data_IF_836127312164
#
_entry.id   IF_836127312164
#
_cell.length_a   1.000
_cell.length_b   1.000
_cell.length_c   1.000
_cell.angle_alpha   90.00
_cell.angle_beta   90.00
_cell.angle_gamma   90.00
#
_symmetry.space_group_name_H-M   'P 1'
#
loop_
_entity.id
_entity.type
_entity.pdbx_description
1 polymer ?
#
# COMPACT_ATOMS: atom_id res chain seq x y z
N UNK A 1 13.08 17.92 -3.92
CA UNK A 1 12.55 16.61 -4.29
C UNK A 1 14.16 16.49 -4.55
N UNK A 2 15.25 16.76 -5.05
CA UNK A 2 16.74 16.49 -5.18
C UNK A 2 17.51 16.69 -4.06
N UNK A 3 16.70 16.16 -3.01
CA UNK A 3 18.32 15.90 -1.52
C UNK A 3 18.15 14.55 -1.00
N UNK A 4 16.97 13.66 -1.48
CA UNK A 4 17.02 12.66 -0.88
C UNK A 4 18.13 11.51 -1.82
N UNK A 5 18.28 12.06 -2.59
CA UNK A 5 19.25 11.40 -3.88
C UNK A 5 20.67 11.25 -3.06
N UNK A 6 21.34 12.71 -1.82
CA UNK A 6 22.37 13.02 -2.00
C UNK A 6 22.69 12.02 -1.15
N UNK A 7 21.95 11.56 0.05
CA UNK A 7 21.82 11.00 1.53
C UNK A 7 21.95 9.43 0.92
N UNK A 8 21.86 8.86 0.41
CA UNK A 8 21.57 7.21 -0.22
C UNK A 8 22.99 6.87 -1.18
N UNK A 9 23.88 8.17 -1.30
CA UNK A 9 24.77 8.14 -2.53
C UNK A 9 26.24 7.53 -2.16
N UNK A 10 26.60 6.96 -1.05
CA UNK A 10 27.89 6.82 0.02
C UNK A 10 28.00 5.64 0.21
N UNK A 11 27.07 4.37 -0.30
CA UNK A 11 27.86 3.30 -0.17
C UNK A 11 26.74 1.90 -1.15
N UNK A 12 26.20 2.71 -1.48
CA UNK A 12 25.14 1.57 -2.56
C UNK A 12 26.10 1.21 -3.71
N UNK A 13 25.74 -0.54 -3.59
CA UNK A 13 26.39 -1.21 -5.27
C UNK A 13 25.66 -0.51 -6.24
N UNK A 14 26.43 -0.04 -6.72
CA UNK A 14 25.70 0.69 -8.30
C UNK A 14 25.87 -0.51 -8.97
N UNK A 15 25.20 -0.36 -10.21
CA UNK A 15 24.60 -1.08 -11.55
C UNK A 15 25.42 -2.29 -11.76
N UNK A 16 26.71 -2.53 -11.29
CA UNK A 16 27.84 -3.34 -11.55
C UNK A 16 27.49 -4.52 -10.82
N UNK A 17 26.57 -4.42 -9.81
CA UNK A 17 26.48 -5.45 -8.79
C UNK A 17 25.33 -6.09 -8.73
N UNK A 18 24.40 -5.77 -9.51
CA UNK A 18 23.15 -6.49 -9.72
C UNK A 18 23.11 -7.28 -11.07
N UNK A 19 24.18 -8.46 -11.25
CA UNK A 19 24.37 -8.81 -12.11
C UNK A 19 23.01 -9.84 -12.72
N UNK A 20 22.79 -10.41 -13.93
CA UNK A 20 21.98 -11.17 -14.52
C UNK A 20 21.62 -12.62 -13.55
N UNK A 21 22.65 -12.87 -13.17
CA UNK A 21 22.06 -14.29 -12.00
C UNK A 21 21.96 -13.87 -10.66
N UNK A 22 22.12 -12.40 -9.77
CA UNK A 22 21.39 -12.25 -8.85
C UNK A 22 20.09 -11.62 -9.14
N UNK A 23 19.92 -11.05 -10.55
CA UNK A 23 17.95 -10.68 -10.59
C UNK A 23 17.60 -11.79 -10.97
N UNK A 24 18.04 -13.16 -11.56
CA UNK A 24 17.67 -14.61 -11.47
C UNK A 24 17.00 -14.82 -9.95
N UNK A 25 18.04 -14.60 -9.07
CA UNK A 25 17.45 -15.15 -7.99
C UNK A 25 16.42 -14.45 -7.09
N UNK A 26 16.55 -13.53 -7.35
CA UNK A 26 15.55 -12.24 -7.08
C UNK A 26 14.31 -12.92 -7.16
N UNK A 27 14.33 -12.83 -9.01
CA UNK A 27 13.11 -13.72 -9.27
C UNK A 27 12.74 -14.61 -8.43
N UNK A 28 13.08 -15.69 -8.21
CA UNK A 28 13.05 -16.72 -7.66
C UNK A 28 12.40 -16.46 -6.17
N UNK A 29 12.72 -15.72 -5.57
CA UNK A 29 12.95 -15.34 -3.77
C UNK A 29 13.17 -14.29 -3.48
N UNK A 30 12.62 -13.23 -3.18
CA UNK A 30 12.82 -11.76 -2.98
C UNK A 30 11.71 -11.30 -3.09
N UNK A 31 12.30 -9.56 -2.90
CA UNK A 31 11.22 -8.61 -3.00
C UNK A 31 11.51 -7.27 -3.66
N UNK A 32 10.79 -6.63 -3.58
CA UNK A 32 11.01 -4.88 -3.91
C UNK A 32 9.81 -4.00 -3.31
N UNK A 33 10.81 -2.76 -2.81
CA UNK A 33 10.15 -1.78 -2.51
C UNK A 33 10.39 0.06 -2.92
N UNK A 34 9.55 0.28 -3.49
CA UNK A 34 10.16 1.83 -4.09
C UNK A 34 10.08 3.16 -2.90
N UNK A 35 11.68 3.24 -2.48
CA UNK A 35 12.03 4.18 -1.89
C UNK A 35 11.33 6.03 -2.12
N UNK A 36 11.51 6.17 -3.55
CA UNK A 36 10.84 7.31 -4.50
C UNK A 36 10.75 7.04 -5.78
N UNK A 37 10.49 8.45 -6.38
CA UNK A 37 10.23 8.18 -7.62
C UNK A 37 10.64 7.52 -8.39
N UNK A 38 12.25 7.35 -8.64
CA UNK A 38 13.05 6.41 -9.36
C UNK A 38 13.64 5.43 -8.62
N UNK A 39 13.82 5.26 -7.35
CA UNK A 39 14.36 4.37 -6.76
C UNK A 39 13.86 3.21 -6.04
N UNK A 40 14.03 2.10 -6.10
CA UNK A 40 13.82 0.87 -5.71
C UNK A 40 14.73 0.23 -4.79
N UNK A 41 14.27 -0.28 -3.58
CA UNK A 41 15.10 -1.59 -2.77
C UNK A 41 14.79 -2.85 -3.17
N UNK A 42 15.55 -3.35 -3.84
CA UNK A 42 15.62 -5.28 -4.16
C UNK A 42 16.14 -5.49 -3.42
N UNK A 43 15.39 -7.05 -2.87
CA UNK A 43 16.32 -8.01 -1.89
C UNK A 43 16.20 -9.35 -2.11
N UNK A 44 17.17 -10.41 -2.04
CA UNK A 44 17.28 -11.62 -2.15
C UNK A 44 16.65 -12.41 -1.22
N UNK A 45 15.67 -13.55 -1.33
CA UNK A 45 15.11 -14.28 -0.02
C UNK A 45 14.09 -13.75 0.75
N UNK A 46 14.14 -14.67 1.36
CA UNK A 46 12.46 -14.57 2.76
C UNK A 46 13.35 -13.44 3.25
N UNK A 47 12.56 -12.63 4.18
CA UNK A 47 13.21 -11.61 5.20
C UNK A 47 13.54 -12.65 6.74
N UNK A 48 14.10 -12.03 7.22
CA UNK A 48 15.09 -12.54 8.39
C UNK A 48 14.65 -12.53 9.51
N UNK A 49 14.19 -12.53 10.80
CA UNK A 49 13.60 -12.02 11.96
C UNK A 49 15.31 -11.19 12.31
N UNK A 50 14.75 -9.74 12.70
CA UNK A 50 16.25 -9.15 13.18
C UNK A 50 15.50 -8.42 15.06
N UNK A 51 16.90 -8.00 15.43
CA UNK A 51 16.27 -7.64 17.20
C UNK A 51 17.48 -5.88 17.18
N UNK A 52 17.47 -5.45 15.78
CA UNK A 52 18.11 -4.45 16.34
C UNK A 52 17.48 -3.20 17.40
N UNK A 53 18.34 -2.80 17.75
CA UNK A 53 17.66 -1.51 18.40
C UNK A 53 17.94 -0.05 17.56
N UNK A 54 16.97 0.95 17.66
CA UNK A 54 17.49 2.60 16.79
C UNK A 54 18.76 2.61 17.13
N UNK A 55 19.15 2.86 18.51
CA UNK A 55 20.90 3.45 18.23
C UNK A 55 21.77 2.14 17.19
N UNK A 56 21.30 0.63 16.88
CA UNK A 56 22.22 -0.01 15.97
C UNK A 56 21.69 0.07 14.40
N UNK A 57 20.63 0.99 13.91
CA UNK A 57 20.04 1.17 12.49
C UNK A 57 21.39 1.73 12.29
N UNK A 58 22.04 1.10 10.83
CA UNK A 58 23.16 1.72 9.98
C UNK A 58 22.09 2.13 8.75
N UNK A 59 22.98 2.51 7.65
CA UNK A 59 22.64 2.61 6.20
C UNK A 59 21.17 1.43 5.43
N UNK A 60 21.47 0.00 6.04
CA UNK A 60 20.82 -0.77 5.95
C UNK A 60 19.51 -0.80 5.68
N UNK A 61 18.32 -1.64 5.61
CA UNK A 61 17.14 -1.49 5.71
C UNK A 61 16.89 -2.43 6.75
N UNK A 62 15.29 -2.38 7.85
CA UNK A 62 14.82 -3.19 8.70
C UNK A 62 13.44 -2.95 7.72
N UNK A 63 12.89 -3.98 8.26
CA UNK A 63 11.36 -3.99 7.90
C UNK A 63 10.43 -4.24 8.94
N UNK A 64 9.41 -3.60 8.98
CA UNK A 64 8.08 -3.82 9.19
C UNK A 64 6.90 -3.83 8.81
N UNK A 65 6.31 -5.91 9.09
CA UNK A 65 4.85 -5.74 8.27
C UNK A 65 4.19 -6.25 9.15
N UNK A 66 3.10 -5.37 10.16
CA UNK A 66 1.79 -6.09 10.85
C UNK A 66 0.86 -6.15 10.17
N UNK A 67 0.55 -6.82 10.45
CA UNK A 67 -1.06 -7.60 10.02
C UNK A 67 -2.22 -6.30 10.67
N UNK A 68 -2.76 -6.05 9.76
CA UNK A 68 -3.66 -4.65 10.48
C UNK A 68 -4.48 -4.64 11.48
N UNK A 69 -4.87 -5.98 12.31
CA UNK A 69 -5.82 -6.18 13.42
C UNK A 69 -4.64 -6.57 14.40
N UNK A 70 -3.56 -5.80 14.26
CA UNK A 70 -2.36 -5.99 15.47
C UNK A 70 -2.31 -5.14 16.36
N UNK A 71 -3.11 -4.06 15.85
CA UNK A 71 -3.32 -2.83 16.60
C UNK A 71 -4.32 -3.26 18.09
N UNK A 72 -5.25 -4.77 17.91
CA UNK A 72 -5.88 -5.02 18.59
C UNK A 72 -5.60 -5.48 20.05
N UNK A 73 -4.11 -6.06 19.79
CA UNK A 73 -3.63 -6.78 20.95
C UNK A 73 -2.86 -4.96 21.71
N UNK A 74 -3.48 -5.37 23.12
CA UNK A 74 -2.95 -4.31 24.16
C UNK A 74 -1.80 -4.32 24.78
N UNK A 75 -0.23 -4.83 24.24
CA UNK A 75 0.69 -5.03 25.07
C UNK A 75 1.95 -3.92 24.62
N UNK A 76 2.65 -4.11 25.62
CA UNK A 76 3.64 -2.95 25.66
C UNK A 76 4.49 -2.89 24.28
N UNK A 77 4.86 -3.73 23.26
CA UNK A 77 5.05 -3.73 22.67
C UNK A 77 4.52 -3.11 20.85
N UNK A 78 3.34 -2.42 21.29
CA UNK A 78 2.97 -1.71 20.16
C UNK A 78 2.53 -2.35 18.54
N UNK A 79 2.08 -1.91 17.92
CA UNK A 79 1.93 -2.25 16.48
C UNK A 79 3.10 -3.11 15.72
N UNK A 80 4.40 -2.44 15.90
CA UNK A 80 5.69 -2.91 15.40
C UNK A 80 6.50 -3.73 16.13
N UNK A 81 6.04 -4.65 16.30
CA UNK A 81 6.68 -6.41 17.60
C UNK A 81 7.80 -6.53 17.12
N UNK A 82 7.53 -7.40 15.42
CA UNK A 82 8.17 -8.09 14.82
C UNK A 82 9.06 -7.03 13.73
N UNK A 83 10.85 -6.90 13.88
CA UNK A 83 11.54 -6.16 12.95
C UNK A 83 12.27 -7.52 11.97
N UNK A 84 12.31 -7.27 10.88
CA UNK A 84 12.91 -8.14 9.66
C UNK A 84 13.79 -7.58 9.45
N UNK A 85 14.90 -8.08 8.16
CA UNK A 85 15.92 -8.26 7.76
C UNK A 85 16.24 -8.80 6.71
N UNK A 86 17.08 -8.15 5.63
CA UNK A 86 17.11 -9.00 4.04
C UNK A 86 18.66 -9.45 4.63
N UNK A 87 18.88 -10.32 3.65
CA UNK A 87 20.06 -11.50 3.63
C UNK A 87 20.60 -9.88 2.76
N UNK A 88 20.57 -9.96 1.39
CA UNK A 88 21.15 -9.29 0.42
C UNK A 88 19.95 -7.98 -0.19
N UNK A 89 20.37 -6.43 -0.19
CA UNK A 89 19.71 -5.76 -0.54
C UNK A 89 20.42 -4.48 -1.37
N UNK A 90 19.93 -3.90 -2.55
CA UNK A 90 20.56 -3.42 -3.61
C UNK A 90 19.41 -2.11 -3.82
N UNK A 91 20.18 -1.13 -3.90
CA UNK A 91 19.44 -0.02 -4.40
C UNK A 91 19.60 0.22 -6.25
N UNK A 92 18.46 0.14 -6.85
CA UNK A 92 18.31 0.25 -8.53
C UNK A 92 17.56 1.62 -8.64
N UNK A 93 17.92 2.20 -9.74
CA UNK A 93 16.64 2.95 -10.46
C UNK A 93 16.12 2.48 -11.03
N UNK A 94 15.31 3.24 -11.17
CA UNK A 94 13.80 2.67 -12.18
C UNK A 94 14.42 2.16 -13.97
N UNK A 95 15.21 3.13 -14.08
CA UNK A 95 15.52 2.66 -15.65
C UNK A 95 16.08 1.63 -15.73
N UNK A 96 17.11 1.25 -14.72
CA UNK A 96 18.55 0.15 -14.57
C UNK A 96 17.24 -1.11 -14.68
N UNK A 97 16.49 -1.18 -12.96
CA UNK A 97 15.61 -2.75 -13.56
C UNK A 97 14.53 -2.43 -14.05
N UNK A 98 14.27 -1.46 -15.14
CA UNK A 98 13.74 -1.76 -16.95
C UNK A 98 14.66 -2.46 -17.26
N UNK A 99 15.98 -2.37 -17.09
CA UNK A 99 17.00 -2.84 -18.37
C UNK A 99 17.14 -4.05 -18.16
N UNK A 100 17.28 -4.42 -16.92
CA UNK A 100 17.22 -5.96 -16.31
C UNK A 100 16.01 -6.83 -16.59
N UNK A 101 14.89 -6.20 -16.40
CA UNK A 101 13.67 -6.84 -16.62
C UNK A 101 14.22 -7.39 -18.31
N UNK A 102 14.11 -6.55 -19.28
CA UNK A 102 13.97 -6.60 -20.64
C UNK A 102 14.97 -7.79 -20.87
N UNK A 103 16.36 -7.16 -20.90
CA UNK A 103 17.42 -8.18 -20.38
C UNK A 103 17.40 -9.81 -20.14
N UNK A 104 16.83 -9.71 -19.17
CA UNK A 104 16.25 -11.10 -18.63
C UNK A 104 15.02 -11.41 -19.58
N UNK A 105 14.33 -10.97 -19.59
CA UNK A 105 13.31 -11.85 -21.16
C UNK A 105 14.19 -12.22 -22.69
N UNK A 106 14.93 -11.20 -22.56
CA UNK A 106 15.52 -11.35 -24.11
C UNK A 106 16.73 -12.79 -24.01
N UNK A 107 17.01 -12.90 -23.28
CA UNK A 107 17.33 -14.66 -23.06
C UNK A 107 17.06 -15.68 -22.06
N UNK A 108 15.84 -15.42 -21.89
CA UNK A 108 14.65 -16.43 -21.54
C UNK A 108 13.40 -16.36 -22.51
N UNK A 109 13.29 -16.34 -23.56
CA UNK A 109 12.36 -16.18 -24.48
C UNK A 109 11.14 -16.91 -23.96
N UNK A 110 10.88 -17.83 -23.80
CA UNK A 110 10.17 -18.76 -23.53
C UNK A 110 9.42 -18.58 -22.49
N UNK A 111 9.93 -17.44 -21.67
CA UNK A 111 9.01 -16.96 -20.29
C UNK A 111 8.47 -15.84 -21.10
N UNK A 112 8.44 -14.89 -21.71
CA UNK A 112 8.48 -13.88 -22.46
C UNK A 112 6.88 -12.58 -22.05
N UNK A 113 5.91 -14.00 -22.96
CA UNK A 113 4.82 -13.68 -23.48
C UNK A 113 3.31 -14.50 -23.19
N UNK A 114 3.66 -14.79 -21.25
CA UNK A 114 2.34 -15.46 -20.94
C UNK A 114 1.27 -14.55 -21.51
N UNK A 115 0.37 -14.90 -22.27
CA UNK A 115 -1.22 -14.62 -21.78
C UNK A 115 -1.80 -14.94 -20.67
N UNK A 116 -2.63 -14.86 -19.67
CA UNK A 116 -3.08 -15.19 -18.80
C UNK A 116 -4.52 -14.75 -19.13
N UNK A 117 -5.09 -16.00 -18.50
CA UNK A 117 -6.04 -16.10 -18.89
C UNK A 117 -7.25 -16.43 -18.06
N UNK A 118 -8.91 -15.78 -17.17
CA UNK A 118 -9.21 -16.17 -16.11
C UNK A 118 -9.95 -17.23 -15.99
N UNK A 119 -9.88 -18.22 -15.84
CA UNK A 119 -10.38 -19.81 -15.61
C UNK A 119 -11.29 -19.83 -13.97
N UNK A 120 -12.79 -19.89 -14.83
CA UNK A 120 -13.60 -19.57 -13.65
C UNK A 120 -14.21 -18.20 -13.85
N UNK A 121 -15.02 -18.48 -12.89
CA UNK A 121 -15.99 -16.87 -12.50
C UNK A 121 -15.06 -16.21 -11.49
N UNK A 122 -15.12 -15.01 -11.47
CA UNK A 122 -14.08 -14.27 -9.99
C UNK A 122 -15.47 -13.91 -9.17
N UNK A 123 -15.29 -14.57 -7.70
CA UNK A 123 -15.90 -14.55 -6.76
C UNK A 123 -15.92 -13.56 -5.92
N UNK A 124 -16.34 -12.46 -5.70
CA UNK A 124 -16.30 -12.20 -4.34
C UNK A 124 -17.41 -12.02 -3.05
N UNK A 125 -17.27 -11.74 -1.81
CA UNK A 125 -17.25 -12.13 -1.00
C UNK A 125 -18.57 -10.96 -0.70
N UNK A 126 -19.47 -11.17 -1.84
CA UNK A 126 -20.70 -10.02 -1.43
C UNK A 126 -21.36 -9.65 -0.51
N UNK A 127 -22.24 -11.37 -0.09
CA UNK A 127 -23.01 -11.09 1.50
C UNK A 127 -22.23 -11.28 2.56
N UNK A 128 -21.07 -11.09 2.78
CA UNK A 128 -20.14 -10.76 3.44
C UNK A 128 -19.43 -9.06 3.39
N UNK A 129 -19.55 -9.37 2.47
CA UNK A 129 -19.17 -7.16 2.15
C UNK A 129 -20.77 -6.63 2.79
N UNK A 130 -22.09 -7.22 2.07
CA UNK A 130 -23.39 -6.77 2.88
C UNK A 130 -23.88 -6.48 3.94
N UNK A 131 -23.25 -7.28 4.96
CA UNK A 131 -23.40 -7.62 6.61
C UNK A 131 -22.34 -6.57 6.92
N UNK A 132 -21.21 -6.37 6.17
CA UNK A 132 -20.08 -5.16 7.12
C UNK A 132 -20.90 -3.79 6.51
N UNK A 133 -21.50 -3.53 5.56
CA UNK A 133 -22.10 -2.60 5.06
C UNK A 133 -23.51 -2.41 5.98
N UNK A 134 -24.38 -3.10 5.95
CA UNK A 134 -25.66 -3.19 7.04
C UNK A 134 -24.83 -2.39 8.28
N UNK A 135 -23.87 -3.32 9.04
CA UNK A 135 -24.13 -3.38 10.26
C UNK A 135 -23.42 -1.67 10.25
N UNK A 136 -22.37 -1.26 9.44
CA UNK A 136 -22.26 0.18 9.03
C UNK A 136 -23.08 1.37 9.12
N UNK A 137 -23.79 0.75 8.78
CA UNK A 137 -25.33 1.50 8.30
C UNK A 137 -26.05 2.04 9.67
N UNK A 138 -25.89 0.69 10.57
CA UNK A 138 -26.63 0.90 12.04
C UNK A 138 -26.19 1.69 12.37
N UNK A 139 -24.42 1.52 12.79
CA UNK A 139 -23.73 2.41 13.75
C UNK A 139 -23.64 3.92 13.35
N UNK A 140 -24.06 4.22 11.89
CA UNK A 140 -23.94 5.59 11.60
C UNK A 140 -25.21 6.47 11.84
N UNK A 141 -26.48 5.39 11.77
CA UNK A 141 -27.88 5.87 12.77
C UNK A 141 -27.92 5.88 14.39
N UNK A 142 -26.69 5.42 14.97
CA UNK A 142 -27.01 5.65 16.39
C UNK A 142 -25.55 6.17 16.35
N UNK A 143 -25.18 7.21 15.77
CA UNK A 143 -24.25 8.19 15.81
C UNK A 143 -22.70 8.00 16.97
N UNK A 144 -22.95 6.54 16.24
CA UNK A 144 -21.72 5.76 17.06
C UNK A 144 -20.14 6.05 16.18
N UNK A 145 -20.36 6.07 15.09
CA UNK A 145 -19.88 5.89 13.44
C UNK A 145 -19.79 6.93 12.87
N UNK A 146 -18.65 7.74 11.97
CA UNK A 146 -19.02 8.40 11.03
C UNK A 146 -18.67 7.60 9.40
N UNK A 147 -17.58 6.91 9.56
CA UNK A 147 -17.08 6.17 8.42
C UNK A 147 -16.66 5.01 8.59
N UNK A 148 -16.61 3.94 7.88
CA UNK A 148 -15.94 2.44 7.71
C UNK A 148 -15.72 2.17 6.49
N UNK A 149 -14.44 1.16 6.69
CA UNK A 149 -13.51 0.91 5.41
C UNK A 149 -14.51 -1.02 5.45
N UNK A 150 -15.61 -1.72 4.80
CA UNK A 150 -15.61 -3.05 4.57
C UNK A 150 -14.61 -3.54 3.33
N UNK A 151 -14.50 -4.63 3.30
CA UNK A 151 -13.77 -4.90 2.50
C UNK A 151 -14.27 -6.13 1.82
N UNK A 152 -13.64 -6.85 0.44
CA UNK A 152 -14.10 -8.24 0.01
C UNK A 152 -12.59 -8.81 -0.45
N UNK A 153 -12.88 -10.08 -0.86
CA UNK A 153 -11.38 -10.85 -1.59
C UNK A 153 -12.16 -11.04 -3.08
N UNK A 154 -11.64 -10.61 -4.10
CA UNK A 154 -12.27 -11.09 -4.97
C UNK A 154 -10.97 -12.73 -5.36
N UNK A 155 -11.83 -14.09 -5.38
CA UNK A 155 -11.08 -15.53 -5.77
C UNK A 155 -10.92 -15.94 -7.48
N UNK A 156 -9.93 -16.60 -8.16
CA UNK A 156 -10.05 -16.90 -8.96
C UNK A 156 -8.75 -17.58 -9.79
N UNK A 157 -8.50 -18.30 -10.20
CA UNK A 157 -7.30 -19.09 -10.95
C UNK A 157 -6.79 -18.58 -12.50
N UNK A 158 -5.96 -18.49 -13.07
CA UNK A 158 -5.14 -18.09 -14.19
C UNK A 158 -4.68 -19.79 -14.72
N UNK A 159 -4.81 -19.82 -15.80
CA UNK A 159 -4.17 -20.93 -17.04
C UNK A 159 -3.01 -21.37 -16.38
N UNK A 160 -2.15 -19.88 -16.04
CA UNK A 160 -0.39 -20.21 -16.15
C UNK A 160 -0.43 -19.72 -14.42
N UNK A 161 1.00 -20.21 -14.17
CA UNK A 161 1.61 -19.43 -12.91
C UNK A 161 2.24 -18.34 -13.27
N UNK A 162 2.29 -17.77 -11.54
CA UNK A 162 2.56 -15.85 -12.07
C UNK A 162 3.99 -16.00 -12.38
N UNK A 163 4.17 -14.99 -13.19
CA UNK A 163 5.69 -14.97 -13.92
C UNK A 163 6.07 -13.63 -13.15
N UNK A 164 6.53 -13.70 -12.17
CA UNK A 164 7.14 -12.51 -11.39
C UNK A 164 7.70 -11.31 -12.61
N UNK A 165 8.87 -11.49 -13.46
CA UNK A 165 9.35 -10.94 -14.16
C UNK A 165 8.42 -10.06 -15.11
N UNK A 166 7.01 -10.72 -15.21
CA UNK A 166 6.09 -10.43 -16.70
C UNK A 166 5.52 -9.30 -15.14
N UNK A 167 5.00 -9.31 -14.24
CA UNK A 167 3.83 -8.98 -13.54
C UNK A 167 4.91 -7.83 -13.50
N UNK A 168 6.37 -7.40 -12.76
CA UNK A 168 7.42 -6.40 -12.57
C UNK A 168 7.10 -5.70 -13.85
N UNK A 169 7.15 -6.14 -15.30
CA UNK A 169 7.36 -5.05 -16.30
C UNK A 169 6.12 -4.30 -16.29
N UNK A 170 4.50 -5.66 -16.38
CA UNK A 170 3.39 -4.23 -16.50
C UNK A 170 3.43 -3.44 -15.48
N UNK A 171 3.14 -3.25 -14.19
CA UNK A 171 3.60 -2.73 -12.60
C UNK A 171 3.90 -1.63 -13.25
N UNK A 172 5.17 -1.81 -13.73
CA UNK A 172 6.26 -0.89 -13.75
C UNK A 172 6.54 0.06 -15.12
N UNK A 173 5.60 -0.29 -16.39
CA UNK A 173 4.79 0.59 -17.22
C UNK A 173 3.22 1.21 -16.57
N UNK A 174 2.78 0.64 -15.83
CA UNK A 174 1.64 1.35 -15.01
C UNK A 174 1.97 2.10 -14.35
N UNK A 175 3.20 2.48 -13.68
CA UNK A 175 2.86 3.16 -12.20
C UNK A 175 3.31 4.51 -12.77
N UNK A 176 2.93 4.99 -11.39
CA UNK A 176 2.98 6.78 -11.79
C UNK A 176 3.39 7.10 -10.93
N UNK A 177 4.10 8.77 -10.67
CA UNK A 177 4.49 9.35 -9.39
C UNK A 177 3.78 9.25 -8.35
N UNK A 178 1.99 9.34 -8.77
CA UNK A 178 1.37 9.23 -7.11
C UNK A 178 1.01 7.74 -6.54
N UNK A 179 2.12 6.72 -7.11
CA UNK A 179 1.85 5.48 -6.69
C UNK A 179 3.33 4.85 -6.17
N UNK A 180 3.25 3.96 -5.51
CA UNK A 180 4.55 3.36 -5.08
C UNK A 180 4.49 1.86 -5.37
N UNK A 181 5.33 1.26 -6.02
CA UNK A 181 5.10 -0.24 -6.16
C UNK A 181 5.99 -0.90 -4.63
N UNK A 182 5.26 -2.04 -4.74
CA UNK A 182 5.79 -3.19 -3.48
C UNK A 182 5.35 -4.50 -3.76
N UNK A 183 6.42 -5.27 -3.22
CA UNK A 183 6.35 -6.48 -3.06
C UNK A 183 7.23 -7.84 -2.76
N UNK A 184 6.33 -9.24 -2.39
CA UNK A 184 7.63 -10.15 -1.60
C UNK A 184 6.70 -11.54 -3.09
N UNK A 185 7.89 -12.22 -3.14
CA UNK A 185 7.58 -13.49 -3.54
C UNK A 185 8.77 -14.45 -3.51
N UNK A 186 8.02 -15.68 -3.17
CA UNK A 186 8.63 -16.95 -3.36
C UNK A 186 8.39 -18.01 -3.99
N UNK A 187 9.48 -18.67 -4.85
CA UNK A 187 8.83 -19.61 -5.97
C UNK A 187 7.39 -19.16 -6.82
N UNK A 188 6.37 -19.92 -5.94
CA UNK A 188 4.94 -20.16 -6.69
C UNK A 188 4.01 -18.94 -6.20
N UNK A 189 4.22 -18.45 -5.04
CA UNK A 189 3.68 -17.72 -4.13
C UNK A 189 4.07 -16.29 -3.95
N UNK A 190 3.34 -15.08 -3.61
CA UNK A 190 3.49 -13.79 -3.00
C UNK A 190 2.68 -12.87 -3.46
N UNK A 191 3.19 -11.71 -3.07
CA UNK A 191 2.28 -10.51 -3.68
C UNK A 191 3.08 -9.32 -4.00
N UNK A 192 2.21 -9.09 -5.04
CA UNK A 192 2.66 -7.34 -5.47
C UNK A 192 1.84 -6.22 -5.67
N UNK A 193 2.12 -5.22 -5.28
CA UNK A 193 0.88 -4.12 -5.62
C UNK A 193 1.88 -2.28 -5.97
N UNK A 194 0.88 -2.00 -6.36
CA UNK A 194 1.26 -0.80 -6.54
C UNK A 194 -0.23 0.46 -5.76
N UNK A 195 0.57 0.98 -5.05
CA UNK A 195 -0.21 1.67 -3.34
C UNK A 195 -0.30 3.15 -4.14
N UNK A 196 -1.47 3.82 -4.10
CA UNK A 196 -1.12 5.16 -4.61
C UNK A 196 -0.98 6.33 -2.46
N UNK A 197 -0.91 5.19 -1.24
CA UNK A 197 -1.07 5.76 -0.12
C UNK A 197 0.07 5.34 0.49
N UNK A 198 0.54 6.61 0.93
CA UNK A 198 1.66 6.82 2.18
C UNK A 198 1.37 7.05 3.39
N UNK A 199 1.63 6.02 4.58
CA UNK A 199 0.84 6.32 5.42
C UNK A 199 1.89 7.25 6.63
N UNK A 200 3.14 7.14 6.26
CA UNK A 200 4.22 8.24 6.70
C UNK A 200 5.49 8.20 6.09
N UNK A 201 6.03 8.87 5.97
CA UNK A 201 7.64 9.25 5.47
C UNK A 201 8.41 10.23 6.44
N UNK A 202 9.24 9.64 6.30
CA UNK A 202 10.24 10.86 7.33
C UNK A 202 11.83 10.40 6.63
N UNK A 203 12.44 12.07 7.11
CA UNK A 203 14.19 11.69 6.64
C UNK A 203 14.82 12.94 7.33
N UNK A 204 15.72 12.51 7.61
CA UNK A 204 16.63 13.15 8.92
C UNK A 204 17.19 14.08 7.64
N UNK A 205 17.40 14.61 6.34
CA UNK A 205 17.75 15.50 5.66
C UNK A 205 16.79 15.58 4.53
N UNK A 206 16.62 17.16 4.01
CA UNK A 206 17.03 18.67 4.55
C UNK A 206 16.63 18.74 5.77
N UNK A 207 15.25 18.55 6.77
CA UNK A 207 14.61 19.23 7.75
C UNK A 207 13.99 18.16 8.21
N UNK A 208 14.41 17.00 8.65
CA UNK A 208 13.69 16.13 9.54
C UNK A 208 11.87 16.35 10.12
N UNK A 209 11.31 16.26 8.41
CA UNK A 209 10.14 16.17 8.36
C UNK A 209 9.43 15.01 7.98
N UNK A 210 8.26 15.26 8.76
CA UNK A 210 7.88 13.51 8.62
C UNK A 210 6.48 14.09 7.40
N UNK A 211 5.86 13.25 7.17
CA UNK A 211 4.68 13.74 5.89
C UNK A 211 4.05 12.72 5.96
N UNK A 212 2.37 12.81 6.42
CA UNK A 212 1.56 11.78 5.93
C UNK A 212 0.55 12.17 5.03
N UNK A 213 -0.25 11.15 4.30
CA UNK A 213 -1.40 12.22 3.69
C UNK A 213 -2.63 11.30 3.63
N UNK A 214 -3.75 12.10 3.74
CA UNK A 214 -5.07 11.89 3.60
C UNK A 214 -5.26 11.94 2.28
N UNK A 215 -5.82 10.42 1.54
CA UNK A 215 -6.24 9.79 0.74
C UNK A 215 -7.50 9.28 0.74
N UNK A 216 -9.09 9.78 0.19
CA UNK A 216 -10.36 9.44 0.42
C UNK A 216 -11.00 10.30 -0.60
N UNK A 217 -12.24 9.92 -0.89
CA UNK A 217 -12.95 10.29 -1.55
C UNK A 217 -12.61 10.00 -3.28
N UNK A 218 -13.72 9.04 -3.50
CA UNK A 218 -12.61 8.07 -5.14
C UNK A 218 -13.90 8.66 -6.17
N UNK A 219 -13.76 8.58 -7.48
CA UNK A 219 -14.69 8.88 -8.48
C UNK A 219 -13.92 7.99 -9.43
N UNK A 220 -14.45 7.82 -11.16
CA UNK A 220 -14.07 7.35 -11.97
C UNK A 220 -13.72 8.40 -13.13
N UNK A 221 -13.20 8.31 -14.15
CA UNK A 221 -12.75 8.91 -14.69
C UNK A 221 -13.96 9.49 -15.75
N UNK A 222 -14.74 8.84 -15.70
CA UNK A 222 -15.92 9.19 -16.78
C UNK A 222 -16.53 10.70 -15.98
N UNK A 223 -16.36 11.00 -14.90
CA UNK A 223 -16.91 12.27 -14.23
C UNK A 223 -15.85 12.88 -14.09
N UNK A 224 -15.72 13.99 -15.22
CA UNK A 224 -14.82 15.28 -15.38
C UNK A 224 -14.62 16.03 -14.11
N UNK A 225 -13.80 16.23 -13.21
CA UNK A 225 -13.52 16.98 -11.73
C UNK A 225 -12.65 17.30 -12.40
N UNK A 226 -12.51 18.73 -12.78
CA UNK A 226 -10.76 19.95 -12.88
C UNK A 226 -10.58 20.42 -11.22
N UNK A 227 -11.25 20.37 -10.70
CA UNK A 227 -11.15 21.16 -9.72
C UNK A 227 -11.65 21.21 -8.06
N UNK A 228 -11.32 21.10 -7.01
CA UNK A 228 -12.01 20.78 -5.55
C UNK A 228 -13.41 21.28 -5.58
N UNK A 229 -13.97 22.63 -5.96
CA UNK A 229 -15.39 23.08 -6.17
C UNK A 229 -16.45 22.65 -6.00
N UNK A 230 -15.93 21.71 -7.70
CA UNK A 230 -16.39 20.52 -8.49
C UNK A 230 -16.67 19.31 -7.93
N UNK A 231 -16.37 19.13 -6.87
CA UNK A 231 -16.27 17.43 -5.84
C UNK A 231 -17.74 17.62 -5.68
N UNK A 232 -18.15 16.84 -5.09
CA UNK A 232 -19.73 16.47 -4.68
C UNK A 232 -19.60 16.30 -2.75
N UNK A 233 -20.62 16.84 -2.13
CA UNK A 233 -20.56 16.78 -0.74
C UNK A 233 -20.33 15.41 -0.41
N UNK A 234 -20.70 14.58 -0.51
CA UNK A 234 -19.94 13.34 -0.18
C UNK A 234 -18.51 12.83 -0.02
N UNK A 235 -18.15 12.77 -1.25
CA UNK A 235 -17.35 12.70 -1.37
C UNK A 235 -15.61 14.05 -0.70
N UNK A 236 -16.55 15.67 -0.33
CA UNK A 236 -15.49 15.97 -0.03
C UNK A 236 -15.63 15.88 1.71
N UNK A 237 -16.81 15.29 2.01
CA UNK A 237 -17.31 15.11 3.74
C UNK A 237 -16.29 13.71 3.98
N UNK A 238 -16.15 13.11 3.30
CA UNK A 238 -15.55 11.58 3.28
C UNK A 238 -13.64 12.04 3.11
N UNK A 239 -13.28 12.51 2.67
CA UNK A 239 -11.96 13.29 2.91
C UNK A 239 -11.58 13.74 3.57
N UNK A 240 -12.84 14.61 4.08
CA UNK A 240 -12.56 15.29 5.74
C UNK A 240 -12.31 14.99 6.69
N UNK A 241 -13.41 13.81 6.86
CA UNK A 241 -12.73 12.95 8.19
C UNK A 241 -11.57 12.25 8.18
N UNK A 242 -10.78 11.71 6.84
CA UNK A 242 -9.50 11.25 7.42
C UNK A 242 -8.38 12.52 7.12
N UNK A 243 -8.86 13.72 7.05
CA UNK A 243 -8.05 14.86 6.84
C UNK A 243 -7.93 14.96 8.48
N UNK A 244 -9.13 14.66 9.37
CA UNK A 244 -9.52 15.27 10.86
C UNK A 244 -8.78 14.42 11.28
N UNK A 245 -8.93 13.12 11.24
CA UNK A 245 -7.83 11.82 11.81
C UNK A 245 -7.04 11.95 12.16
N UNK A 246 -6.12 12.38 10.84
CA UNK A 246 -4.50 12.43 10.48
C UNK A 246 -4.01 13.82 11.35
N UNK A 247 -4.97 15.28 11.32
CA UNK A 247 -4.12 16.02 12.23
C UNK A 247 -4.38 15.79 13.37
N UNK A 248 -5.43 15.19 13.87
CA UNK A 248 -5.63 14.86 15.47
C UNK A 248 -4.42 14.69 16.04
N UNK A 249 -3.46 13.63 15.06
CA UNK A 249 -2.47 12.72 15.72
C UNK A 249 -1.36 13.73 15.67
N UNK A 250 -1.24 14.54 14.68
CA UNK A 250 0.02 15.44 14.34
C UNK A 250 -0.33 17.18 14.71
N UNK A 251 -1.30 17.78 14.84
CA UNK A 251 -1.17 18.72 15.58
C UNK A 251 -0.55 19.08 16.56
N UNK A 252 -0.17 18.25 17.50
CA UNK A 252 0.25 18.41 18.60
C UNK A 252 1.98 18.62 17.95
N UNK A 253 2.52 18.53 17.19
CA UNK A 253 4.25 17.65 17.24
C UNK A 253 4.42 19.63 16.19
N UNK A 254 5.80 19.33 16.87
CA UNK A 254 6.80 20.79 16.20
C UNK A 254 6.69 21.04 14.93
N UNK A 255 6.22 22.35 14.17
CA UNK A 255 5.80 22.71 12.93
C UNK A 255 4.80 22.06 11.92
N UNK A 256 3.83 21.78 12.47
CA UNK A 256 2.59 21.60 12.33
C UNK A 256 2.10 22.23 10.96
N UNK A 257 1.72 21.67 10.03
CA UNK A 257 0.74 22.03 8.78
C UNK A 257 0.33 21.40 7.82
N UNK A 258 -0.64 21.49 7.52
CA UNK A 258 -1.54 20.85 6.14
C UNK A 258 -0.96 21.66 4.55
N UNK A 259 -1.03 20.94 3.64
CA UNK A 259 -1.08 21.77 2.26
C UNK A 259 -2.53 21.75 2.01
N UNK A 260 -2.77 22.75 0.93
CA UNK A 260 -4.51 22.24 0.56
C UNK A 260 -4.84 21.05 -0.35
N UNK A 261 -6.03 20.98 -0.27
CA UNK A 261 -6.51 19.66 -0.88
C UNK A 261 -6.37 19.42 -2.12
N UNK A 262 -6.03 18.51 -3.14
CA UNK A 262 -6.14 19.01 -4.67
C UNK A 262 -6.63 17.18 -5.01
N UNK A 263 -6.78 17.25 -6.40
CA UNK A 263 -6.90 16.20 -6.93
C UNK A 263 -5.88 15.59 -7.47
N UNK A 264 -5.56 13.94 -7.59
CA UNK A 264 -4.54 13.17 -7.83
C UNK A 264 -5.57 12.33 -8.74
N UNK A 265 -4.90 11.98 -10.28
CA UNK A 265 -5.73 11.30 -10.96
C UNK A 265 -4.95 10.45 -11.38
N UNK A 266 -5.40 8.91 -10.84
CA UNK A 266 -4.61 7.60 -10.43
C UNK A 266 -5.26 7.13 -12.36
N UNK A 267 -4.97 6.18 -12.83
CA UNK A 267 -5.08 5.11 -13.83
C UNK A 267 -6.65 5.36 -14.29
N UNK A 268 -7.49 5.25 -13.50
CA UNK A 268 -8.55 4.61 -13.47
C UNK A 268 -9.90 5.40 -12.60
N UNK A 269 -9.15 6.15 -11.72
CA UNK A 269 -10.15 6.35 -10.02
C UNK A 269 -9.10 8.02 -10.23
N UNK A 270 -10.28 8.99 -9.41
CA UNK A 270 -9.78 10.01 -9.38
C UNK A 270 -9.70 10.35 -7.52
N UNK A 271 -8.92 10.94 -6.60
CA UNK A 271 -9.39 11.14 -5.41
C UNK A 271 -8.73 12.33 -4.69
N UNK A 272 -9.47 12.66 -3.90
CA UNK A 272 -8.67 13.95 -3.28
C UNK A 272 -7.33 13.74 -2.18
N UNK A 273 -6.70 14.61 -2.24
CA UNK A 273 -5.24 14.07 -1.50
C UNK A 273 -5.19 15.73 -0.58
N UNK A 274 -4.43 15.11 0.51
CA UNK A 274 -3.90 16.66 1.82
C UNK A 274 -2.91 15.79 2.08
N UNK A 275 -1.20 16.34 2.37
CA UNK A 275 -0.31 16.27 2.68
C UNK A 275 -0.50 17.05 3.97
N UNK A 276 -0.07 16.05 5.11
CA UNK A 276 0.02 17.05 6.14
C UNK A 276 1.11 16.51 6.75
N UNK A 277 2.14 17.46 7.55
CA UNK A 277 3.80 17.18 7.97
C UNK A 277 3.66 17.95 9.41
N UNK A 278 4.90 17.96 10.07
CA UNK A 278 5.05 18.12 11.29
C UNK A 278 7.16 17.73 11.29
N UNK A 279 7.90 18.60 11.89
CA UNK A 279 8.81 18.33 12.11
C UNK A 279 9.04 16.97 13.25
N UNK A 280 10.09 15.83 12.96
CA UNK A 280 10.20 14.68 14.46
C UNK A 280 11.79 14.29 14.20
N UNK A 281 12.52 14.29 15.39
CA UNK A 281 13.84 14.82 15.43
C UNK A 281 14.67 13.25 15.49
N UNK A 282 14.20 12.11 15.40
CA UNK A 282 14.56 11.18 14.89
C UNK A 282 13.65 9.91 14.40
N UNK A 283 14.17 8.32 13.85
CA UNK A 283 13.43 7.37 13.09
C UNK A 283 12.71 6.71 14.05
N UNK A 284 12.87 6.72 15.60
CA UNK A 284 12.27 5.95 16.46
C UNK A 284 10.77 6.78 16.72
N UNK A 285 10.64 7.86 16.68
CA UNK A 285 9.69 9.18 16.78
C UNK A 285 8.91 8.74 15.36
N UNK A 286 9.30 8.78 14.55
CA UNK A 286 8.17 8.87 12.88
C UNK A 286 7.97 7.50 12.84
N UNK A 287 8.40 6.37 13.45
CA UNK A 287 8.12 5.03 13.44
C UNK A 287 6.63 5.04 14.59
N UNK A 288 6.70 5.48 15.66
CA UNK A 288 5.78 5.78 16.85
C UNK A 288 4.38 6.76 16.08
N UNK A 289 4.89 7.68 15.59
CA UNK A 289 3.47 8.19 14.71
C UNK A 289 2.87 7.47 13.13
N UNK A 290 3.76 6.47 12.78
CA UNK A 290 3.17 5.72 11.75
C UNK A 290 2.15 4.64 12.58
N UNK A 291 2.55 4.22 13.65
CA UNK A 291 2.07 3.46 14.66
C UNK A 291 0.97 4.29 15.01
N UNK A 292 0.59 5.31 15.27
CA UNK A 292 -0.35 5.97 15.82
C UNK A 292 -0.90 6.40 15.09
N UNK A 293 -0.90 6.36 13.78
CA UNK A 293 -1.64 6.70 12.70
C UNK A 293 -2.60 5.40 12.31
N UNK A 294 -2.24 4.51 12.38
CA UNK A 294 -2.62 3.21 11.90
C UNK A 294 -3.71 2.53 12.82
N UNK A 295 -4.97 1.97 12.11
CA UNK A 295 -5.25 2.60 10.65
C UNK A 295 -5.97 3.87 10.82
N UNK A 296 -5.64 4.51 9.43
CA UNK A 296 -6.50 6.07 9.35
C UNK A 296 -8.11 5.72 9.16
N UNK A 297 -8.74 6.71 8.96
CA UNK A 297 -10.30 6.88 8.60
C UNK A 297 -10.30 6.16 7.19
N UNK A 298 -9.11 6.16 6.53
CA UNK A 298 -9.35 5.98 5.33
C UNK A 298 -9.54 4.34 5.01
N UNK A 299 -9.09 3.53 6.15
CA UNK A 299 -8.70 2.44 5.89
C UNK A 299 -9.79 1.81 7.27
N UNK A 300 -9.81 2.04 8.45
CA UNK A 300 -9.78 1.71 9.24
C UNK A 300 -11.87 2.31 9.84
N UNK A 301 -12.00 1.87 10.95
CA UNK A 301 -13.26 2.97 11.52
C UNK A 301 -13.23 4.31 12.12
N UNK A 302 -14.37 5.33 12.24
CA UNK A 302 -14.22 6.46 12.37
C UNK A 302 -15.35 6.95 13.40
N UNK A 303 -15.11 7.68 14.77
CA UNK A 303 -14.06 7.46 15.67
C UNK A 303 -13.41 6.68 15.59
N UNK A 304 -12.48 6.31 16.04
CA UNK A 304 -11.49 5.39 16.74
C UNK A 304 -11.97 4.99 17.82
N UNK A 305 -12.90 3.66 17.77
CA UNK A 305 -13.31 2.74 19.30
C UNK A 305 -12.78 1.49 19.23
N UNK A 306 -12.63 0.76 20.14
CA UNK A 306 -11.87 -0.13 21.00
C UNK A 306 -13.38 -1.44 20.28
N UNK A 307 -14.42 -0.95 21.31
CA UNK A 307 -15.11 -1.81 21.00
C UNK A 307 -15.47 -2.20 19.40
N UNK A 308 -15.98 -0.81 19.22
CA UNK A 308 -16.18 -0.81 17.36
C UNK A 308 -15.06 -1.95 16.59
N UNK A 309 -14.16 -1.61 16.53
CA UNK A 309 -12.82 -2.18 16.18
C UNK A 309 -12.96 -3.91 16.03
N UNK A 310 -13.15 -3.96 17.55
CA UNK A 310 -13.53 -5.73 17.99
C UNK A 310 -14.89 -6.46 17.05
N UNK A 311 -16.05 -5.30 17.25
CA UNK A 311 -16.82 -6.01 16.34
C UNK A 311 -16.65 -5.86 14.84
N UNK A 312 -16.54 -4.99 14.32
CA UNK A 312 -16.08 -4.97 12.61
C UNK A 312 -14.52 -6.11 12.47
N UNK A 313 -13.82 -6.35 13.19
CA UNK A 313 -12.82 -7.41 12.78
C UNK A 313 -13.20 -8.60 13.05
N UNK A 314 -14.64 -8.76 13.63
CA UNK A 314 -15.39 -9.96 13.85
C UNK A 314 -15.98 -10.65 12.13
N UNK A 315 -15.78 -10.19 11.64
CA UNK A 315 -16.74 -10.38 10.07
C UNK A 315 -15.72 -11.05 9.20
N UNK A 316 -16.04 -11.80 8.82
CA UNK A 316 -14.98 -13.05 8.39
C UNK A 316 -14.00 -12.38 7.22
N UNK A 317 -14.34 -11.56 6.94
CA UNK A 317 -13.01 -11.18 4.88
C UNK A 317 -12.40 -10.44 5.90
N UNK A 318 -13.26 -9.53 7.09
CA UNK A 318 -12.26 -8.55 8.04
C UNK A 318 -11.16 -9.28 8.90
N UNK A 319 -11.80 -10.81 9.49
CA UNK A 319 -11.12 -11.68 10.16
C UNK A 319 -9.77 -11.96 9.41
N UNK A 320 -9.76 -12.26 8.42
CA UNK A 320 -8.71 -12.70 7.05
C UNK A 320 -8.28 -11.95 6.10
N UNK A 321 -8.23 -10.65 6.64
CA UNK A 321 -7.66 -9.36 6.36
C UNK A 321 -6.18 -9.30 5.98
N UNK A 322 -5.55 -10.14 7.06
CA UNK A 322 -4.12 -10.24 7.48
C UNK A 322 -3.09 -8.89 7.27
N UNK A 323 -2.79 -8.82 5.79
CA UNK A 323 -1.56 -7.34 5.47
C UNK A 323 -2.67 -6.61 4.65
N UNK A 324 -3.70 -6.89 4.30
CA UNK A 324 -4.10 -5.81 3.51
C UNK A 324 -4.63 -4.86 4.28
N UNK A 325 -4.00 -3.35 3.57
CA UNK A 325 -4.45 -2.31 4.34
C UNK A 325 -3.18 -1.88 5.76
N UNK A 326 -2.65 -2.97 5.72
CA UNK A 326 -1.69 -2.62 7.15
C UNK A 326 -0.44 -2.06 6.22
N UNK A 327 0.63 -1.24 7.43
CA UNK A 327 1.49 -0.78 7.15
C UNK A 327 2.81 -1.38 6.60
N UNK A 328 3.49 -1.18 5.81
CA UNK A 328 4.76 -1.84 5.33
C UNK A 328 5.81 -1.07 5.28
N UNK A 329 7.06 -1.31 6.62
CA UNK A 329 7.27 0.14 6.51
C UNK A 329 9.11 -0.72 6.28
N UNK A 330 9.74 0.33 5.85
CA UNK A 330 11.41 0.42 5.31
C UNK A 330 11.87 1.33 6.45
N UNK A 331 12.68 1.15 7.15
CA UNK A 331 13.59 1.89 8.34
C UNK A 331 15.20 1.79 7.88
N UNK A 332 16.04 3.08 8.09
CA UNK A 332 17.01 3.10 8.67
C UNK A 332 17.67 4.17 9.18
N UNK A 333 18.70 4.53 10.01
CA UNK A 333 19.29 5.13 10.89
C UNK A 333 18.97 7.05 10.21
N UNK A 334 18.43 7.00 9.07
CA UNK A 334 18.42 8.50 8.57
C UNK A 334 17.11 8.29 7.86
N UNK A 335 16.26 7.37 7.58
CA UNK A 335 15.02 7.23 6.75
C UNK A 335 13.42 6.38 6.94
N UNK A 336 12.99 6.77 7.25
CA UNK A 336 11.54 6.07 7.58
C UNK A 336 10.54 6.09 6.58
N UNK A 337 9.73 5.18 5.65
CA UNK A 337 8.86 5.12 5.39
C UNK A 337 7.67 4.04 4.94
N UNK A 338 6.53 4.18 5.13
CA UNK A 338 5.67 3.44 5.22
C UNK A 338 4.89 3.67 4.03
N UNK A 339 4.26 2.61 3.45
CA UNK A 339 3.38 2.51 2.41
C UNK A 339 2.21 1.49 2.86
N UNK A 340 1.01 1.87 2.28
CA UNK A 340 -0.31 1.27 2.76
C UNK A 340 -0.18 -0.38 1.55
N UNK A 341 -0.52 -0.94 2.52
CA UNK A 341 -0.45 -2.43 1.33
C UNK A 341 -1.98 -2.72 1.02
N UNK A 342 -2.46 -1.93 0.09
CA UNK A 342 -3.39 -1.78 -0.87
C UNK A 342 -3.00 -1.95 -2.85
N UNK A 343 -4.25 -2.19 -3.35
CA UNK A 343 -4.08 -2.16 -4.89
C UNK A 343 -2.92 -3.48 -5.09
N UNK A 344 -3.37 -4.74 -4.30
CA UNK A 344 -2.29 -5.58 -4.38
C UNK A 344 -2.83 -7.09 -5.18
N UNK A 345 -2.12 -7.59 -5.89
CA UNK A 345 -2.30 -8.82 -6.26
C UNK A 345 -1.87 -9.63 -5.33
N UNK A 346 -2.38 -10.78 -5.56
CA UNK A 346 -1.73 -12.18 -4.84
C UNK A 346 -2.07 -13.43 -5.20
N UNK A 347 -0.64 -13.84 -4.67
CA UNK A 347 -0.96 -15.94 -6.13
C UNK A 347 -0.19 -16.55 -4.91
N UNK A 348 -0.88 -18.24 -5.05
CA UNK A 348 -0.65 -19.37 -4.64
C UNK A 348 -0.57 -20.32 -5.92
N UNK A 349 0.60 -20.18 -6.58
CA UNK A 349 0.30 -21.22 -7.64
C UNK A 349 -0.29 -20.13 -8.80
N UNK A 350 -1.79 -20.92 -9.60
CA UNK A 350 -2.34 -20.18 -10.22
C UNK A 350 -3.21 -19.70 -9.71
N UNK A 351 -3.25 -19.56 -8.31
CA UNK A 351 -4.81 -19.44 -7.40
C UNK A 351 -4.53 -18.01 -7.22
N UNK A 352 -5.43 -16.65 -7.63
CA UNK A 352 -5.01 -15.12 -7.37
C UNK A 352 -6.31 -14.84 -6.54
N UNK A 353 -5.56 -13.93 -5.56
CA UNK A 353 -6.88 -13.12 -4.73
C UNK A 353 -6.42 -11.67 -4.76
N UNK A 354 -7.74 -11.45 -4.90
CA UNK A 354 -7.47 -9.18 -4.67
C UNK A 354 -8.71 -8.66 -3.89
N UNK A 355 -7.72 -8.75 -2.75
CA UNK A 355 -8.16 -7.70 -1.36
C UNK A 355 -9.13 -6.44 -2.04
N UNK A 356 -9.76 -5.88 -1.55
CA UNK A 356 -10.19 -4.38 -1.98
C UNK A 356 -11.24 -3.93 -1.20
N UNK A 357 -11.17 -3.05 -0.60
CA UNK A 357 -12.22 -2.22 0.26
C UNK A 357 -12.74 -0.68 -0.19
N UNK A 358 -13.61 -0.11 0.73
CA UNK A 358 -14.50 1.22 0.08
C UNK A 358 -14.41 1.95 1.61
N UNK A 359 -14.38 3.50 1.57
CA UNK A 359 -15.17 4.31 2.24
C UNK A 359 -16.51 4.13 2.79
N UNK A 360 -16.73 3.67 3.34
CA UNK A 360 -18.72 3.99 3.70
C UNK A 360 -19.05 5.05 4.54
N UNK A 361 -19.98 5.61 4.49
CA UNK A 361 -20.42 6.90 5.36
C UNK A 361 -21.57 6.54 5.28
N UNK A 362 -22.45 7.48 5.60
CA UNK A 362 -24.03 7.47 5.92
C UNK A 362 -25.18 7.64 4.98
N UNK A 363 -24.26 8.38 4.03
CA UNK A 363 -24.99 8.45 2.14
C UNK A 363 -24.34 7.91 1.52
N UNK A 364 -23.34 6.92 2.09
CA UNK A 364 -23.20 5.17 0.73
C UNK A 364 -24.24 4.59 0.21
N UNK A 365 -24.21 4.47 -0.73
CA UNK A 365 -25.12 3.26 -1.33
C UNK A 365 -24.18 1.91 -1.79
N UNK A 366 -25.40 1.02 -1.42
CA UNK A 366 -25.12 -0.17 -1.57
C UNK A 366 -24.22 -0.51 -2.95
N UNK A 367 -25.45 -0.55 -3.89
CA UNK A 367 -24.68 -0.95 -5.56
C UNK A 367 -23.42 0.12 -5.76
N UNK A 368 -23.59 1.08 -5.48
CA UNK A 368 -22.46 2.16 -5.92
C UNK A 368 -20.66 2.22 -5.29
N UNK A 369 -21.05 1.29 -3.86
CA UNK A 369 -20.05 1.27 -3.28
C UNK A 369 -18.87 -0.14 -3.94
N UNK A 370 -20.13 -1.51 -3.86
CA UNK A 370 -19.72 -2.64 -4.96
C UNK A 370 -19.21 -2.08 -6.09
N UNK A 371 -19.48 -1.48 -7.18
CA UNK A 371 -19.18 -0.84 -8.02
C UNK A 371 -17.60 -0.43 -8.22
N UNK A 372 -17.46 0.17 -6.91
CA UNK A 372 -16.33 0.89 -6.78
C UNK A 372 -15.48 -0.08 -6.74
N UNK A 373 -15.49 -0.97 -5.41
CA UNK A 373 -14.92 -2.24 -5.70
C UNK A 373 -14.68 -3.23 -6.50
N UNK A 374 -15.32 -3.39 -7.42
CA UNK A 374 -15.00 -3.97 -8.67
C UNK A 374 -14.39 -3.24 -9.64
N UNK A 375 -14.41 -1.93 -9.71
CA UNK A 375 -13.01 -1.09 -10.77
C UNK A 375 -11.86 -1.29 -9.63
N UNK A 376 -11.80 -1.32 -8.22
CA UNK A 376 -11.00 -1.53 -7.86
C UNK A 376 -9.92 -3.19 -8.07
N UNK A 377 -10.40 -3.61 -8.25
CA UNK A 377 -10.16 -4.98 -8.35
C UNK A 377 -9.26 -5.21 -10.43
N UNK A 378 -10.58 -4.24 -10.83
CA UNK A 378 -9.94 -4.31 -12.12
C UNK A 378 -9.01 -3.29 -12.63
N UNK A 379 -8.00 -2.69 -11.70
CA UNK A 379 -7.27 -2.05 -11.54
C UNK A 379 -5.94 -2.58 -11.36
N UNK A 380 -6.50 -3.80 -10.26
CA UNK A 380 -4.86 -4.61 -10.04
C UNK A 380 -4.73 -5.68 -11.20
N UNK A 381 -5.76 -6.42 -11.49
CA UNK A 381 -6.09 -7.43 -12.85
C UNK A 381 -5.16 -6.91 -13.91
N UNK A 382 -5.17 -5.11 -14.43
CA UNK A 382 -4.33 -5.29 -15.37
C UNK A 382 -2.96 -5.81 -15.07
N UNK A 383 -2.09 -5.89 -14.05
CA UNK A 383 -0.56 -5.98 -13.41
C UNK A 383 -0.77 -7.42 -14.24
N UNK A 384 -1.63 -8.61 -14.56
CA UNK A 384 -1.77 -9.43 -15.38
C UNK A 384 -1.61 -9.67 -16.98
N UNK A 385 -1.47 -8.34 -17.70
CA UNK A 385 -1.93 -7.81 -18.83
C UNK A 385 -3.28 -8.32 -19.39
N UNK A 386 -4.53 -8.19 -18.50
CA UNK A 386 -5.72 -8.46 -18.56
C UNK A 386 -6.53 -7.14 -18.84
N UNK A 387 -6.82 -6.56 -19.76
CA UNK A 387 -7.44 -5.07 -19.63
C UNK A 387 -8.98 -4.86 -19.33
N UNK A 388 -9.52 -6.09 -19.88
CA UNK A 388 -11.12 -6.19 -19.28
C UNK A 388 -11.50 -7.18 -18.83
N UNK A 389 -12.48 -7.49 -17.33
CA UNK A 389 -13.12 -8.71 -17.33
C UNK A 389 -14.55 -8.03 -17.77
N UNK A 390 -15.12 -8.84 -18.72
CA UNK A 390 -16.95 -8.94 -18.80
C UNK A 390 -17.61 -9.58 -17.68
#
# INVERSE_FOLDING_TARGET
>A
MDSISKTVDKQTNTLGSVGAVKFSEILESGGLYQINDDQFLLFTGDLVPSNKTFSELTDRFVFYQPRFWDILHNDSQGLFREQWQTHEEFIISRNDLMELIIGFQSQKPIQADIKYQIEGLIQGQKDDFKDQFDWSKIQFENKKLLKTVPMTNFKFEVNESISVVQVLKQILTLNSKDTSIYGQWSLNKGFIGMSPETLGQWSYEPNQMFSAMALAGTWGHQIQIENYNQVDRKTRNEHQIVVEDITEKLRTQKRFFKEETHIVKLSHLSHLKTNLHCRVDDTEKALELISDLHPTAALGIFPRNAEMNSQFSSFKTQKNREYFGAPWVIVNKNFCKSIVTIRQLQWDQQKIQIPVGCGITAESQFDLEWQELITKRNSVIKYLGIDQIS
#
